data_IF_183364050506
#
_entry.id   IF_183364050506
#
_cell.length_a   1.000
_cell.length_b   1.000
_cell.length_c   1.000
_cell.angle_alpha   90.00
_cell.angle_beta   90.00
_cell.angle_gamma   90.00
#
_symmetry.space_group_name_H-M   'P 1'
#
loop_
_entity.id
_entity.type
_entity.pdbx_description
1 polymer ?
#
# COMPACT_ATOMS: atom_id res chain seq x y z
N UNK A 1 -39.10 -32.11 -8.98
CA UNK A 1 -38.00 -31.68 -10.35
C UNK A 1 -37.82 -29.92 -10.09
N UNK A 2 -36.10 -29.99 -9.82
CA UNK A 2 -35.32 -28.30 -9.67
C UNK A 2 -35.43 -27.53 -8.97
N UNK A 3 -35.22 -27.51 -7.58
CA UNK A 3 -34.31 -25.95 -6.98
C UNK A 3 -33.49 -25.46 -7.71
N UNK A 4 -33.05 -24.58 -8.16
CA UNK A 4 -32.34 -23.79 -8.98
C UNK A 4 -31.00 -23.70 -7.95
N UNK A 5 -29.75 -24.14 -7.75
CA UNK A 5 -28.44 -23.85 -7.50
C UNK A 5 -27.87 -22.87 -7.97
N UNK A 6 -28.30 -21.50 -6.79
CA UNK A 6 -26.95 -20.11 -7.80
C UNK A 6 -26.55 -20.65 -5.98
N UNK A 7 -25.31 -20.94 -6.16
CA UNK A 7 -24.17 -20.56 -5.60
C UNK A 7 -23.33 -19.20 -6.12
N UNK A 8 -24.42 -18.24 -5.14
CA UNK A 8 -23.41 -17.05 -5.23
C UNK A 8 -22.19 -17.33 -4.22
N UNK A 9 -20.79 -17.20 -4.98
CA UNK A 9 -19.51 -17.46 -4.67
C UNK A 9 -19.34 -16.73 -3.23
N UNK A 10 -19.51 -16.94 -2.14
CA UNK A 10 -18.91 -16.12 -0.49
C UNK A 10 -17.61 -15.53 -0.91
N UNK A 11 -17.90 -14.26 -1.45
CA UNK A 11 -16.78 -13.48 -1.11
C UNK A 11 -16.36 -13.03 0.69
N UNK A 12 -15.57 -13.95 0.60
CA UNK A 12 -15.20 -13.54 2.22
C UNK A 12 -14.91 -11.98 2.25
N UNK A 13 -15.25 -10.73 3.54
CA UNK A 13 -14.68 -9.72 4.12
C UNK A 13 -13.13 -9.99 3.51
N UNK A 14 -12.69 -9.18 2.79
CA UNK A 14 -10.55 -9.43 2.58
C UNK A 14 -10.43 -8.29 3.93
N UNK A 15 -9.92 -9.29 4.73
CA UNK A 15 -9.77 -9.03 6.21
C UNK A 15 -8.60 -8.04 6.22
N UNK A 16 -8.39 -6.99 7.26
CA UNK A 16 -7.46 -6.58 7.17
C UNK A 16 -6.23 -6.93 8.15
N UNK A 17 -5.32 -6.98 7.60
CA UNK A 17 -4.41 -7.74 8.49
C UNK A 17 -3.10 -6.73 9.51
N UNK A 18 -3.32 -5.14 8.82
CA UNK A 18 -2.71 -4.26 9.46
C UNK A 18 -2.76 -2.39 8.48
N UNK A 19 -2.68 -1.78 9.48
CA UNK A 19 -3.02 -0.69 8.90
C UNK A 19 -2.06 0.75 9.57
N UNK A 20 -1.75 1.68 9.32
CA UNK A 20 -1.21 2.97 10.11
C UNK A 20 -1.77 4.18 9.27
N UNK A 21 -1.17 5.03 9.71
CA UNK A 21 -0.94 6.88 9.20
C UNK A 21 -0.02 6.43 8.18
N UNK A 22 0.00 7.06 6.92
CA UNK A 22 1.60 6.99 5.88
C UNK A 22 1.32 8.23 5.16
N UNK A 23 2.31 8.28 4.80
CA UNK A 23 2.31 9.58 3.42
C UNK A 23 2.71 8.78 2.54
N UNK A 24 2.29 8.95 1.05
CA UNK A 24 2.85 8.36 -0.28
C UNK A 24 3.92 9.88 -0.52
N UNK A 25 5.18 9.47 -1.21
CA UNK A 25 5.99 10.64 -1.84
C UNK A 25 6.11 9.91 -3.40
N UNK A 26 5.81 10.82 -4.14
CA UNK A 26 6.45 11.06 -5.70
C UNK A 26 7.15 12.28 -6.29
N UNK A 27 8.67 12.15 -6.02
CA UNK A 27 9.42 13.52 -6.17
C UNK A 27 9.00 14.01 -5.35
N UNK A 28 8.40 15.98 -5.54
CA UNK A 28 8.53 16.88 -4.45
C UNK A 28 6.89 16.38 -3.96
N UNK A 29 6.15 16.06 -4.52
CA UNK A 29 4.43 15.87 -4.22
C UNK A 29 4.25 14.98 -2.84
N UNK A 30 3.32 14.86 -1.93
CA UNK A 30 3.20 13.64 -0.44
C UNK A 30 1.86 14.07 -0.55
N UNK A 31 1.19 12.71 0.04
CA UNK A 31 0.00 13.29 0.66
C UNK A 31 -0.35 12.32 1.71
N UNK A 32 -0.99 12.48 2.42
CA UNK A 32 -0.98 12.03 4.06
C UNK A 32 -2.27 11.38 3.89
N UNK A 33 -2.48 9.97 4.34
CA UNK A 33 -3.32 9.43 4.27
C UNK A 33 -3.12 7.98 5.17
N UNK A 34 -3.89 6.80 4.65
CA UNK A 34 -3.99 5.69 5.49
C UNK A 34 -3.52 4.61 4.85
N UNK A 35 -2.76 3.91 5.21
CA UNK A 35 -2.02 2.45 4.76
C UNK A 35 -2.74 1.34 5.58
N UNK A 36 -3.23 0.19 4.44
CA UNK A 36 -3.72 -0.39 4.93
C UNK A 36 -3.49 -2.04 4.00
N UNK A 37 -3.15 -3.05 4.70
CA UNK A 37 -2.50 -4.10 4.25
C UNK A 37 -3.57 -5.11 4.64
N UNK A 38 -3.91 -5.85 3.06
CA UNK A 38 -4.89 -6.87 3.52
C UNK A 38 -4.20 -8.54 3.04
N UNK A 39 -5.33 -9.35 3.26
CA UNK A 39 -5.25 -10.87 2.57
C UNK A 39 -4.83 -10.62 0.99
N UNK A 40 -5.47 -9.84 0.39
CA UNK A 40 -5.16 -9.74 -1.05
C UNK A 40 -3.97 -8.20 -1.71
N UNK A 41 -4.25 -7.44 -0.70
CA UNK A 41 -3.62 -6.31 -1.35
C UNK A 41 -3.33 -5.15 -0.27
N UNK A 42 -1.93 -4.37 -1.10
CA UNK A 42 -1.62 -3.38 0.07
C UNK A 42 -2.55 -1.95 -0.26
N UNK A 43 -3.38 -1.05 0.46
CA UNK A 43 -4.29 0.10 -0.17
C UNK A 43 -3.61 1.29 0.96
N UNK A 44 -3.79 2.30 0.04
CA UNK A 44 -3.33 3.64 0.25
C UNK A 44 -4.56 4.64 -0.35
N UNK A 45 -4.93 5.13 1.15
CA UNK A 45 -6.09 6.16 1.18
C UNK A 45 -5.98 7.66 1.42
N UNK A 46 -6.13 8.42 0.42
CA UNK A 46 -5.33 9.81 1.11
C UNK A 46 -6.75 10.69 1.90
N UNK A 47 -5.99 11.28 2.66
CA UNK A 47 -7.22 12.12 3.43
C UNK A 47 -7.52 13.37 2.74
N UNK A 48 -6.54 13.81 1.57
CA UNK A 48 -7.28 15.03 0.27
C UNK A 48 -6.92 13.99 -0.63
N UNK A 49 -7.89 13.77 -1.77
CA UNK A 49 -8.10 13.74 -2.94
C UNK A 49 -7.80 14.39 -4.38
N UNK A 50 -7.60 15.66 -3.73
CA UNK A 50 -7.59 16.77 -5.01
C UNK A 50 -6.33 16.62 -5.47
N UNK A 51 -5.04 16.08 -5.20
CA UNK A 51 -3.66 16.69 -5.41
C UNK A 51 -3.28 15.06 -6.12
N UNK A 52 -4.02 14.08 -6.61
CA UNK A 52 -3.99 12.98 -7.21
C UNK A 52 -2.61 11.87 -7.13
N UNK A 53 -2.68 11.92 -5.86
CA UNK A 53 -2.02 10.74 -5.74
C UNK A 53 -2.23 9.47 -4.81
N UNK A 54 -3.33 9.02 -5.04
CA UNK A 54 -4.08 8.13 -4.73
C UNK A 54 -5.26 8.38 -4.79
N UNK A 55 -6.49 7.34 -4.60
CA UNK A 55 -6.26 6.08 -3.50
C UNK A 55 -5.61 5.24 -4.42
N UNK A 56 -4.52 4.26 -3.86
CA UNK A 56 -4.01 2.77 -4.22
C UNK A 56 -4.52 1.50 -4.03
N UNK A 57 -4.10 0.38 -5.02
CA UNK A 57 -4.30 -0.32 -4.71
C UNK A 57 -3.66 -1.75 -5.65
N UNK A 58 -2.64 -1.85 -4.68
CA UNK A 58 -1.41 -3.02 -5.08
C UNK A 58 -1.91 -4.56 -4.57
N UNK A 59 -2.53 -4.77 -5.81
CA UNK A 59 -2.47 -6.45 -5.87
C UNK A 59 -0.98 -7.28 -5.18
N UNK A 60 -1.45 -7.77 -4.14
CA UNK A 60 -0.15 -8.73 -3.44
C UNK A 60 0.53 -9.55 -4.59
N UNK A 61 -0.08 -10.22 -4.98
CA UNK A 61 0.29 -11.65 -6.18
C UNK A 61 1.14 -10.17 -6.95
N UNK A 62 1.49 -9.34 -7.61
CA UNK A 62 2.44 -8.25 -8.40
C UNK A 62 2.83 -7.55 -7.26
N UNK A 63 3.20 -7.69 -6.33
CA UNK A 63 4.39 -6.80 -5.73
C UNK A 63 5.48 -8.00 -5.45
N UNK A 64 6.67 -7.49 -6.25
CA UNK A 64 8.22 -7.99 -6.83
C UNK A 64 8.88 -8.16 -5.39
N UNK A 65 8.69 -6.47 -4.84
CA UNK A 65 9.94 -6.47 -3.53
C UNK A 65 9.07 -5.32 -2.49
N UNK A 66 8.85 -5.29 -1.48
CA UNK A 66 9.11 -4.72 -0.22
C UNK A 66 10.92 -4.13 0.19
N UNK A 67 10.91 -3.36 0.56
CA UNK A 67 12.30 -2.76 0.69
C UNK A 67 12.22 -1.27 1.94
N UNK A 68 13.07 -0.91 2.52
CA UNK A 68 13.35 0.54 3.01
C UNK A 68 13.72 1.47 2.25
N UNK A 69 12.85 2.65 2.26
CA UNK A 69 13.65 3.28 1.96
C UNK A 69 14.05 4.62 2.72
N UNK A 70 14.43 5.93 1.62
CA UNK A 70 14.73 7.59 2.43
C UNK A 70 13.12 8.15 1.91
N UNK A 71 12.25 8.51 3.75
CA UNK A 71 11.34 9.70 3.35
C UNK A 71 12.15 11.06 2.90
N UNK A 72 11.15 11.31 2.17
CA UNK A 72 12.36 12.99 1.23
C UNK A 72 11.34 14.06 1.67
N UNK A 73 11.83 15.26 1.55
CA UNK A 73 11.37 16.25 1.81
C UNK A 73 12.03 17.34 0.69
N UNK A 74 11.03 17.95 0.16
CA UNK A 74 11.48 18.36 -1.50
C UNK A 74 12.23 17.42 -2.58
N UNK A 75 11.73 16.13 -2.37
CA UNK A 75 11.66 15.57 -3.55
C UNK A 75 13.29 14.79 -3.15
N UNK A 76 14.20 15.40 -2.92
CA UNK A 76 15.94 15.02 -2.84
C UNK A 76 16.66 14.77 -0.94
N UNK A 77 15.84 15.81 -0.64
CA UNK A 77 16.53 15.83 0.58
C UNK A 77 15.86 14.67 1.72
N UNK A 78 16.85 14.03 2.74
CA UNK A 78 16.33 12.56 3.65
C UNK A 78 15.70 13.17 4.72
N UNK A 79 15.25 12.97 5.30
CA UNK A 79 14.35 13.81 6.72
C UNK A 79 13.88 12.55 7.71
N UNK A 80 13.60 11.09 7.32
CA UNK A 80 13.55 10.14 8.25
C UNK A 80 13.99 9.04 6.95
N UNK A 81 14.02 7.66 8.53
CA UNK A 81 14.30 6.28 7.78
C UNK A 81 13.48 5.52 7.55
N UNK A 82 12.11 6.19 8.05
CA UNK A 82 10.72 5.09 8.84
C UNK A 82 9.82 5.40 7.27
N UNK A 83 10.89 4.81 6.19
CA UNK A 83 9.84 4.68 4.44
C UNK A 83 9.89 3.05 4.02
N UNK A 84 8.95 2.61 3.10
CA UNK A 84 9.07 1.77 2.71
C UNK A 84 8.93 1.89 1.01
N UNK A 85 9.27 1.23 0.40
CA UNK A 85 8.82 1.22 -1.18
C UNK A 85 8.64 -0.29 -1.47
N UNK A 86 7.83 -0.08 -1.99
CA UNK A 86 6.79 -1.38 -2.82
C UNK A 86 6.98 -1.05 -4.59
N UNK A 87 7.82 -2.56 -4.80
CA UNK A 87 8.29 -2.51 -6.28
C UNK A 87 7.13 -3.39 -6.73
N UNK A 88 6.31 -3.21 -8.26
CA UNK A 88 5.40 -4.39 -8.65
C UNK A 88 6.81 -5.48 -9.80
N UNK A 89 5.69 -6.10 -9.97
CA UNK A 89 6.72 -6.89 -11.24
C UNK A 89 6.23 -6.33 -12.83
N UNK A 90 5.44 -4.99 -12.85
CA UNK A 90 5.26 -4.14 -13.98
C UNK A 90 6.12 -3.50 -14.13
N UNK A 91 7.18 -3.10 -13.30
CA UNK A 91 8.55 -1.88 -13.14
C UNK A 91 8.01 -0.62 -11.84
N UNK A 92 7.03 -0.39 -11.80
CA UNK A 92 6.21 0.30 -11.07
C UNK A 92 6.84 0.49 -9.62
N UNK A 93 7.13 1.68 -8.96
CA UNK A 93 7.35 1.80 -7.85
C UNK A 93 6.54 2.76 -7.09
N UNK A 94 6.22 2.61 -5.39
CA UNK A 94 5.48 3.16 -4.43
C UNK A 94 6.46 3.64 -3.27
N UNK A 95 6.39 5.02 -2.64
CA UNK A 95 6.96 5.18 -1.82
C UNK A 95 6.02 5.52 -0.65
N UNK A 96 6.10 5.28 0.19
CA UNK A 96 5.28 5.20 1.71
C UNK A 96 6.22 5.46 3.02
N UNK A 97 5.90 6.78 3.51
CA UNK A 97 6.48 6.73 4.77
C UNK A 97 6.05 6.19 5.94
N UNK A 98 5.83 6.02 6.88
CA UNK A 98 5.47 4.63 7.58
C UNK A 98 6.17 4.44 8.51
N UNK A 99 5.07 4.43 9.97
CA UNK A 99 6.46 3.58 11.28
C UNK A 99 6.69 2.64 11.31
N UNK A 100 7.67 1.82 11.46
CA UNK A 100 8.23 0.83 11.75
C UNK A 100 8.15 -0.26 10.83
N UNK A 101 8.74 0.55 9.34
CA UNK A 101 8.47 -0.14 7.83
C UNK A 101 9.04 -1.27 7.87
N UNK A 102 10.15 -2.43 8.50
CA UNK A 102 10.01 -3.26 9.26
C UNK A 102 8.96 -4.67 9.00
N UNK A 103 8.66 -4.38 9.97
CA UNK A 103 6.87 -4.65 10.29
C UNK A 103 6.11 -5.43 8.85
N UNK A 104 5.95 -4.01 8.62
CA UNK A 104 5.48 -4.19 7.01
C UNK A 104 6.18 -5.06 5.90
N UNK A 105 6.85 -4.97 5.89
CA UNK A 105 8.30 -5.99 4.75
C UNK A 105 7.79 -6.88 4.96
N UNK A 106 8.02 -7.24 6.79
CA UNK A 106 7.68 -9.15 7.03
C UNK A 106 6.03 -9.52 7.01
N UNK A 107 5.11 -8.55 7.12
CA UNK A 107 4.16 -8.56 6.72
C UNK A 107 4.06 -9.03 5.27
N UNK A 108 4.54 -8.24 4.74
CA UNK A 108 4.16 -8.54 3.15
C UNK A 108 5.08 -9.53 2.53
N UNK A 109 5.70 -10.01 3.26
CA UNK A 109 6.44 -11.66 2.82
C UNK A 109 6.85 -11.37 1.38
N UNK A 110 7.47 -10.63 1.04
CA UNK A 110 7.66 -9.92 -0.59
C UNK A 110 9.12 -9.90 -0.72
#
# INVERSE_FOLDING_TARGET
MSQPQNAASLSHPDSILKSATAAVQRGVARADGKLCLTSSSLEFTPYNTQFGLGPYQLSRTEIAKAEKCLGKGGGILPVTRDALRISLRGGDSYEFIVANPEDWIAALGA
#
